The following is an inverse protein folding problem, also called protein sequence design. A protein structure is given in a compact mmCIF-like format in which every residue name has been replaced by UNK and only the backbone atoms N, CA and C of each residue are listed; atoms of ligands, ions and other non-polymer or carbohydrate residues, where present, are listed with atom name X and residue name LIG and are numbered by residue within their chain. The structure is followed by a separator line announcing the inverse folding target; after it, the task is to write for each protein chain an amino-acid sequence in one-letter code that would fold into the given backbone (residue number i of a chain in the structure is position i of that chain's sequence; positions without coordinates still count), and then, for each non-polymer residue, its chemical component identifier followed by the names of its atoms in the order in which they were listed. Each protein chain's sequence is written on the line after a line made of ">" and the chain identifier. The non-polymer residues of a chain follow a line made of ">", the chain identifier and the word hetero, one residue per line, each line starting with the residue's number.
data_IF_582012867299
#
_entry.id   IF_582012867299
#
_cell.length_a   1.000
_cell.length_b   1.000
_cell.length_c   1.000
_cell.angle_alpha   90.00
_cell.angle_beta   90.00
_cell.angle_gamma   90.00
#
_symmetry.space_group_name_H-M   'P 1'
#
loop_
_entity.id
_entity.type
_entity.pdbx_description
1 polymer ?
#
# COMPACT_ATOMS: atom_id res chain seq x y z
N UNK A 1 32.79 16.61 -25.47
CA UNK A 1 32.68 15.36 -25.02
C UNK A 1 32.26 15.15 -23.62
N UNK A 2 31.08 15.04 -23.01
CA UNK A 2 30.80 14.67 -21.81
C UNK A 2 29.15 14.10 -21.98
N UNK A 3 29.71 12.95 -21.62
CA UNK A 3 28.26 12.03 -21.75
C UNK A 3 29.28 10.65 -21.41
N UNK A 4 29.36 10.20 -20.27
CA UNK A 4 30.00 9.23 -19.52
C UNK A 4 29.67 9.40 -18.19
N UNK A 5 29.12 7.97 -17.32
CA UNK A 5 28.62 7.81 -16.70
C UNK A 5 27.37 8.45 -15.89
N UNK A 6 26.24 8.10 -16.18
CA UNK A 6 25.07 8.07 -15.89
C UNK A 6 25.28 6.63 -14.59
N UNK A 7 25.23 7.59 -13.26
CA UNK A 7 25.24 6.20 -12.53
C UNK A 7 24.02 5.51 -11.93
N UNK A 8 25.13 3.76 -12.41
CA UNK A 8 23.64 2.90 -13.02
C UNK A 8 22.78 2.80 -11.30
N UNK A 9 21.56 3.11 -11.65
CA UNK A 9 20.54 3.17 -10.72
C UNK A 9 20.51 1.88 -9.94
N UNK A 10 20.79 2.46 -8.24
CA UNK A 10 20.80 0.84 -7.29
C UNK A 10 19.95 0.17 -7.97
N UNK A 11 20.19 -1.51 -7.80
CA UNK A 11 19.15 -2.21 -7.95
C UNK A 11 18.51 -2.82 -6.93
N UNK A 12 18.40 -2.25 -5.63
CA UNK A 12 17.72 -2.03 -4.21
C UNK A 12 16.43 -1.27 -4.33
N UNK A 13 17.23 0.52 -4.66
CA UNK A 13 16.00 0.77 -5.16
C UNK A 13 15.04 0.97 -6.13
N UNK A 14 15.62 0.50 -7.50
CA UNK A 14 14.91 0.12 -8.71
C UNK A 14 13.77 -0.89 -8.30
N UNK A 15 14.38 -2.42 -7.67
CA UNK A 15 13.27 -3.09 -7.14
C UNK A 15 12.02 -2.95 -5.87
N UNK A 16 12.85 -1.60 -5.23
CA UNK A 16 11.75 -0.69 -4.18
C UNK A 16 10.59 -0.05 -4.87
N UNK A 17 11.23 0.18 -6.27
CA UNK A 17 10.98 1.18 -7.07
C UNK A 17 9.52 0.43 -7.61
N UNK A 18 9.82 -0.64 -8.63
CA UNK A 18 9.12 -1.67 -9.17
C UNK A 18 7.75 -2.34 -8.70
N UNK A 19 8.41 -2.47 -7.15
CA UNK A 19 7.20 -2.68 -5.90
C UNK A 19 6.36 -1.59 -5.79
N UNK A 20 6.53 -0.27 -5.35
CA UNK A 20 5.40 0.27 -5.00
C UNK A 20 4.92 0.95 -6.49
N UNK A 21 5.62 0.70 -7.48
CA UNK A 21 4.97 1.28 -8.72
C UNK A 21 3.72 0.03 -9.30
N UNK A 22 4.28 -1.24 -9.18
CA UNK A 22 2.64 -2.56 -8.74
C UNK A 22 1.72 -2.31 -8.13
N UNK A 23 2.41 -1.41 -6.92
CA UNK A 23 1.56 -1.47 -5.30
C UNK A 23 -0.05 -0.48 -5.81
N UNK A 24 0.77 0.72 -6.24
CA UNK A 24 0.20 1.95 -7.03
C UNK A 24 -0.98 1.52 -8.17
N UNK A 25 -0.21 0.31 -9.29
CA UNK A 25 -1.32 0.11 -9.89
C UNK A 25 -2.99 -1.05 -9.88
N UNK A 26 -2.27 -1.84 -8.71
CA UNK A 26 -3.28 -2.71 -7.59
C UNK A 26 -3.91 -1.62 -7.03
N UNK A 27 -3.75 -0.69 -6.13
CA UNK A 27 -4.35 0.34 -5.54
C UNK A 27 -5.43 0.89 -6.86
N UNK A 28 -4.99 1.34 -8.06
CA UNK A 28 -5.97 1.51 -8.71
C UNK A 28 -7.44 0.70 -9.53
N UNK A 29 -6.77 -0.83 -9.46
CA UNK A 29 -7.61 -1.54 -9.72
C UNK A 29 -8.28 -1.79 -8.90
N UNK A 30 -8.05 -1.77 -7.39
CA UNK A 30 -8.73 -1.77 -5.84
C UNK A 30 -10.19 -0.67 -6.51
N UNK A 31 -9.50 0.45 -6.58
CA UNK A 31 -10.63 1.60 -6.55
C UNK A 31 -11.49 0.98 -7.63
N UNK A 32 -11.49 0.58 -8.77
CA UNK A 32 -11.94 0.32 -10.10
C UNK A 32 -13.08 -0.89 -9.52
N UNK A 33 -12.30 -1.61 -9.15
CA UNK A 33 -13.41 -2.46 -8.56
C UNK A 33 -15.05 -2.24 -7.41
N UNK A 34 -13.84 -0.97 -6.35
CA UNK A 34 -15.18 -0.63 -5.81
C UNK A 34 -15.99 0.06 -6.41
N UNK A 35 -15.61 0.70 -7.24
CA UNK A 35 -16.50 1.86 -8.20
C UNK A 35 -17.51 1.08 -9.37
N UNK A 36 -16.82 -0.14 -9.40
CA UNK A 36 -17.78 -0.95 -10.59
C UNK A 36 -18.13 -2.25 -10.62
N UNK A 37 -17.66 -2.83 -9.54
CA UNK A 37 -17.65 -4.25 -9.13
C UNK A 37 -17.29 -5.39 -10.53
N UNK A 38 -16.62 -4.58 -11.43
CA UNK A 38 -16.01 -5.37 -12.83
C UNK A 38 -14.92 -5.88 -12.16
N UNK A 39 -14.96 -7.69 -12.52
CA UNK A 39 -14.60 -8.75 -12.89
C UNK A 39 -13.00 -8.68 -12.82
N UNK A 40 -12.82 -7.92 -14.34
CA UNK A 40 -11.32 -7.71 -14.65
C UNK A 40 -10.69 -6.76 -13.81
N UNK A 41 -11.21 -5.86 -13.14
CA UNK A 41 -10.41 -5.29 -11.96
C UNK A 41 -9.81 -6.12 -10.92
N UNK A 42 -10.65 -6.67 -10.54
CA UNK A 42 -10.57 -8.06 -9.35
C UNK A 42 -9.25 -8.84 -9.99
N UNK A 43 -9.51 -9.15 -11.57
CA UNK A 43 -8.32 -9.97 -11.84
C UNK A 43 -7.06 -9.05 -12.38
N UNK A 44 -7.00 -8.09 -12.51
CA UNK A 44 -5.99 -7.38 -12.52
C UNK A 44 -5.30 -6.90 -11.41
N UNK A 45 -5.92 -6.60 -10.37
CA UNK A 45 -5.34 -6.75 -8.84
C UNK A 45 -4.74 -8.07 -8.53
N UNK A 46 -5.44 -9.29 -8.92
CA UNK A 46 -4.73 -10.03 -8.08
C UNK A 46 -3.42 -10.35 -9.26
N UNK A 47 -3.15 -9.71 -10.73
CA UNK A 47 -2.20 -9.78 -11.43
C UNK A 47 -1.04 -9.09 -10.89
N UNK A 48 -1.74 -8.17 -10.67
CA UNK A 48 -0.72 -6.96 -9.61
C UNK A 48 0.71 -7.43 -8.60
N UNK A 49 -0.60 -8.22 -7.28
CA UNK A 49 -0.36 -8.62 -6.46
C UNK A 49 1.26 -9.88 -6.88
N UNK A 50 0.66 -10.39 -7.78
CA UNK A 50 1.41 -11.72 -8.08
C UNK A 50 2.61 -10.83 -8.94
N UNK A 51 2.67 -9.64 -9.63
CA UNK A 51 3.49 -9.36 -9.87
C UNK A 51 4.85 -8.58 -8.77
N UNK A 52 3.86 -8.00 -8.07
CA UNK A 52 4.48 -7.21 -7.04
C UNK A 52 5.64 -8.61 -5.82
N UNK A 53 4.88 -9.47 -5.47
CA UNK A 53 5.06 -10.50 -4.72
C UNK A 53 6.55 -11.13 -5.31
N UNK A 54 6.52 -11.22 -6.56
CA UNK A 54 7.48 -12.26 -7.41
C UNK A 54 8.72 -11.08 -7.46
N UNK A 55 8.75 -9.63 -8.01
CA UNK A 55 9.08 -8.46 -7.81
C UNK A 55 10.19 -8.73 -6.19
N UNK A 56 9.29 -8.99 -5.14
CA UNK A 56 10.11 -8.42 -3.81
C UNK A 56 10.79 -10.03 -3.77
N UNK A 57 10.30 -11.76 -3.92
CA UNK A 57 11.02 -12.20 -3.58
C UNK A 57 12.69 -12.33 -4.84
N UNK A 58 12.41 -11.55 -5.68
CA UNK A 58 13.65 -10.99 -6.35
C UNK A 58 14.65 -10.37 -5.39
N UNK A 59 14.16 -9.27 -5.13
CA UNK A 59 14.85 -8.38 -4.02
C UNK A 59 15.24 -8.89 -2.76
N UNK A 60 14.66 -10.20 -2.49
CA UNK A 60 15.15 -11.28 -1.27
C UNK A 60 16.18 -11.64 -1.37
N UNK A 61 16.00 -12.50 -2.37
CA UNK A 61 17.40 -12.95 -3.38
C UNK A 61 18.71 -12.14 -3.30
N UNK A 62 18.81 -11.10 -4.07
CA UNK A 62 19.40 -10.27 -4.00
C UNK A 62 20.21 -9.57 -2.45
N UNK A 63 19.26 -9.09 -2.15
CA UNK A 63 19.65 -8.72 -0.63
C UNK A 63 20.40 -10.09 0.13
N UNK A 64 20.30 -11.04 0.08
CA UNK A 64 20.98 -12.41 0.53
C UNK A 64 22.32 -12.18 -0.09
N UNK A 65 21.94 -12.72 -1.64
CA UNK A 65 23.87 -12.66 -2.03
C UNK A 65 24.51 -11.23 -2.06
N UNK A 66 23.95 -10.00 -1.51
CA UNK A 66 24.76 -8.76 -1.88
C UNK A 66 25.74 -8.82 0.32
N UNK A 67 26.96 -8.55 -0.36
CA UNK A 67 27.48 -8.49 1.43
C UNK A 67 27.34 -6.86 1.53
N UNK A 68 27.29 -5.69 0.75
CA UNK A 68 27.19 -4.25 0.81
C UNK A 68 26.13 -3.55 -0.13
N UNK A 69 25.17 -3.26 0.87
CA UNK A 69 23.77 -2.79 0.33
C UNK A 69 23.98 -1.00 0.59
N UNK A 70 23.02 -0.28 -0.30
CA UNK A 70 22.91 1.22 -0.06
C UNK A 70 22.67 1.43 1.55
N UNK A 71 21.98 0.98 1.94
CA UNK A 71 21.06 1.43 3.38
C UNK A 71 21.04 -0.04 4.51
N UNK A 72 20.44 0.11 5.33
CA UNK A 72 20.85 -0.75 6.20
C UNK A 72 19.94 -1.57 5.84
N UNK A 73 20.61 -3.31 5.85
CA UNK A 73 19.77 -4.54 5.38
C UNK A 73 18.12 -4.52 5.74
N UNK A 74 18.01 -4.25 6.90
CA UNK A 74 17.02 -4.17 7.80
C UNK A 74 15.58 -2.83 7.45
N UNK A 75 16.26 -1.99 7.25
CA UNK A 75 15.66 -1.63 6.83
C UNK A 75 14.49 -1.44 5.58
N UNK A 76 16.07 -1.68 4.79
CA UNK A 76 15.50 -2.22 3.36
C UNK A 76 14.42 -3.07 2.86
N UNK A 77 14.57 -4.51 4.05
CA UNK A 77 13.81 -5.66 4.16
C UNK A 77 12.24 -5.04 4.46
N UNK A 78 12.35 -4.27 5.56
CA UNK A 78 11.28 -3.68 6.02
C UNK A 78 10.62 -2.98 5.43
N UNK A 79 11.15 -2.00 4.40
CA UNK A 79 10.58 -1.19 3.02
C UNK A 79 9.82 -1.94 2.66
N UNK A 80 10.58 -2.61 1.80
CA UNK A 80 9.90 -4.05 0.87
C UNK A 80 9.04 -4.48 1.71
N UNK A 81 8.97 -5.14 2.33
CA UNK A 81 7.96 -5.79 2.93
C UNK A 81 6.46 -4.93 3.01
N UNK A 82 6.83 -3.66 3.73
CA UNK A 82 5.52 -2.87 4.09
C UNK A 82 4.61 -2.48 2.99
N UNK A 83 5.83 -2.14 1.86
CA UNK A 83 5.23 -1.85 0.28
C UNK A 83 4.03 -2.98 -0.08
N UNK A 84 4.91 -4.21 -0.05
CA UNK A 84 4.08 -5.27 -0.64
C UNK A 84 2.81 -5.32 0.24
N UNK A 85 2.78 -5.54 1.95
CA UNK A 85 1.94 -5.50 2.75
C UNK A 85 0.67 -4.56 1.97
N UNK A 86 0.67 -3.12 1.67
CA UNK A 86 0.14 -2.66 0.88
C UNK A 86 -1.19 -3.24 0.02
N UNK A 87 -0.28 -4.06 -1.14
CA UNK A 87 -1.07 -4.42 -2.14
C UNK A 87 -1.75 -5.81 -2.01
N UNK A 88 -1.08 -6.75 -1.18
CA UNK A 88 -1.77 -7.81 -0.25
C UNK A 88 -3.00 -7.60 0.28
N UNK A 89 -3.38 -6.00 1.28
CA UNK A 89 -4.25 -6.24 1.88
C UNK A 89 -5.26 -6.13 0.69
N UNK A 90 -5.37 -5.05 -0.53
CA UNK A 90 -5.97 -4.69 -1.47
C UNK A 90 -6.85 -6.04 -2.10
N UNK A 91 -5.79 -6.91 -2.25
CA UNK A 91 -5.62 -8.03 -2.99
C UNK A 91 -6.62 -9.21 -1.86
N UNK A 92 -6.78 -9.48 -0.65
CA UNK A 92 -7.16 -9.97 0.45
C UNK A 92 -8.61 -9.31 0.62
N UNK A 93 -8.64 -8.34 0.52
CA UNK A 93 -10.09 -6.92 0.36
C UNK A 93 -10.63 -7.45 -0.49
N UNK A 94 -10.40 -7.81 -1.58
CA UNK A 94 -12.02 -8.12 -2.60
C UNK A 94 -11.70 -9.71 -2.57
N UNK A 95 -11.09 -10.10 -1.90
CA UNK A 95 -11.13 -11.72 -2.02
C UNK A 95 -12.38 -12.07 -1.12
N UNK A 96 -12.27 -11.49 0.61
CA UNK A 96 -12.65 -11.22 1.33
C UNK A 96 -14.24 -10.74 1.09
N UNK A 97 -14.43 -9.57 0.18
CA UNK A 97 -15.68 -9.08 -0.35
C UNK A 97 -16.36 -10.01 -0.92
N UNK A 98 -15.77 -10.69 -1.63
CA UNK A 98 -16.29 -11.89 -2.72
C UNK A 98 -17.07 -13.23 -1.48
N UNK A 99 -16.24 -13.41 -0.47
CA UNK A 99 -16.07 -14.81 0.13
C UNK A 99 -17.71 -14.58 0.96
N UNK A 100 -17.25 -12.97 1.70
CA UNK A 100 -18.83 -12.59 2.34
C UNK A 100 -19.83 -12.09 1.81
N UNK A 101 -19.76 -11.93 1.23
CA UNK A 101 -20.91 -11.29 0.03
C UNK A 101 -21.50 -9.82 0.26
N UNK A 102 -20.23 -9.01 0.75
CA UNK A 102 -20.03 -7.27 0.67
C UNK A 102 -20.15 -7.13 -0.37
N UNK A 103 -21.11 -5.85 -0.31
CA UNK A 103 -21.20 -4.72 -1.52
C UNK A 103 -20.31 -3.71 -0.93
N UNK A 104 -19.76 -2.95 -2.21
CA UNK A 104 -19.01 -1.72 -1.68
C UNK A 104 -20.17 -1.08 -1.33
N UNK A 105 -19.50 -0.11 -0.25
CA UNK A 105 -20.28 0.88 -0.03
C UNK A 105 -19.19 2.41 -0.36
N UNK A 106 -19.81 3.64 -0.05
CA UNK A 106 -19.43 4.94 0.00
C UNK A 106 -17.85 5.08 0.33
N UNK A 107 -18.24 4.61 1.72
CA UNK A 107 -16.94 4.78 2.84
C UNK A 107 -15.76 3.81 2.33
N UNK A 108 -16.15 2.92 1.61
CA UNK A 108 -15.10 2.06 0.81
C UNK A 108 -14.42 2.76 -0.18
N UNK A 109 -15.01 2.96 -1.03
CA UNK A 109 -14.44 3.86 -2.01
C UNK A 109 -13.63 5.01 -1.67
N UNK A 110 -14.17 5.68 -0.87
CA UNK A 110 -13.28 6.76 -0.09
C UNK A 110 -12.16 6.23 0.43
N UNK A 111 -11.87 4.86 1.24
CA UNK A 111 -10.68 4.54 1.77
C UNK A 111 -9.68 4.01 0.68
N UNK A 112 -10.53 3.69 -0.42
CA UNK A 112 -9.67 3.37 -1.36
C UNK A 112 -9.06 4.24 -2.03
N UNK A 113 -9.61 5.57 -2.64
CA UNK A 113 -8.94 6.62 -2.81
C UNK A 113 -7.57 6.93 -2.22
N UNK A 114 -7.81 7.24 -0.80
CA UNK A 114 -6.81 7.84 0.17
C UNK A 114 -5.54 6.73 0.13
N UNK A 115 -6.21 5.32 -0.24
CA UNK A 115 -5.15 4.37 0.15
C UNK A 115 -4.50 4.89 -1.57
N UNK A 116 -4.81 4.78 -2.70
CA UNK A 116 -4.56 5.13 -3.86
C UNK A 116 -2.99 6.03 -3.50
N UNK A 117 -3.87 7.19 -3.20
CA UNK A 117 -3.54 8.40 -2.75
C UNK A 117 -1.90 7.82 -2.29
N UNK A 118 -1.78 7.40 -1.19
CA UNK A 118 -0.53 7.17 -0.35
C UNK A 118 -0.16 6.55 -0.99
N UNK A 119 -0.26 5.13 -1.61
CA UNK A 119 0.64 4.52 -2.92
C UNK A 119 1.27 5.33 -3.51
N UNK A 120 0.56 6.21 -3.94
CA UNK A 120 1.38 7.49 -4.90
C UNK A 120 2.10 8.24 -4.35
N UNK A 121 1.93 9.15 -3.24
CA UNK A 121 3.23 9.20 -2.48
C UNK A 121 4.36 8.45 -2.00
N UNK A 122 3.90 7.41 -1.89
CA UNK A 122 5.13 5.91 -1.22
C UNK A 122 5.90 5.84 -2.51
N UNK A 123 5.46 5.76 -3.88
CA UNK A 123 6.11 5.71 -5.10
C UNK A 123 7.41 6.56 -4.91
N UNK A 124 6.80 8.13 -4.78
CA UNK A 124 7.29 9.36 -4.90
C UNK A 124 8.60 9.40 -3.90
N UNK A 125 8.67 8.77 -2.58
CA UNK A 125 8.86 8.82 -1.66
C UNK A 125 10.75 7.73 -2.19
N UNK A 126 9.98 7.19 -2.39
CA UNK A 126 11.19 5.99 -2.85
C UNK A 126 12.09 6.43 -4.24
N UNK A 127 11.29 7.04 -5.26
CA UNK A 127 11.82 8.13 -6.27
C UNK A 127 12.80 8.85 -5.73
N UNK A 128 12.65 9.37 -4.72
CA UNK A 128 13.26 10.59 -4.52
C UNK A 128 14.66 10.36 -2.92
N UNK A 129 14.45 8.38 -2.58
CA UNK A 129 15.30 8.52 -1.17
C UNK A 129 16.68 8.17 -1.55
N UNK A 130 17.20 8.18 -2.46
CA UNK A 130 18.43 7.61 -2.62
C UNK A 130 19.57 9.53 -3.30
N UNK A 131 18.79 10.45 -3.98
CA UNK A 131 19.15 11.75 -4.13
C UNK A 131 18.63 12.66 -3.97
N UNK A 132 17.66 12.54 -3.34
CA UNK A 132 16.70 13.78 -2.65
C UNK A 132 15.82 13.45 -1.42
N UNK A 133 16.83 12.76 -0.09
CA UNK A 133 16.40 12.37 1.35
C UNK A 133 15.21 13.37 1.83
N UNK A 134 15.73 14.42 1.85
CA UNK A 134 14.63 15.75 2.30
C UNK A 134 13.35 15.61 1.78
N UNK A 135 13.38 15.81 0.33
CA UNK A 135 12.07 15.51 -0.36
C UNK A 135 11.53 14.14 -0.33
N UNK A 136 12.16 13.25 0.07
CA UNK A 136 11.32 11.72 0.36
C UNK A 136 10.56 11.90 1.55
N UNK A 137 11.31 12.33 2.53
CA UNK A 137 10.58 12.89 3.93
C UNK A 137 9.49 13.07 3.60
N UNK A 138 9.18 14.50 3.01
CA UNK A 138 8.00 15.12 2.84
C UNK A 138 6.86 14.62 2.20
N UNK A 139 7.31 13.44 1.39
CA UNK A 139 6.11 12.55 0.59
C UNK A 139 6.12 11.01 1.82
N UNK A 140 6.85 10.61 2.55
CA UNK A 140 6.39 9.79 3.27
C UNK A 140 5.27 10.45 4.64
N UNK A 141 5.67 11.90 4.72
CA UNK A 141 4.71 12.31 5.94
C UNK A 141 3.23 12.60 5.21
N UNK A 142 3.50 12.93 3.52
CA UNK A 142 2.01 12.68 3.23
C UNK A 142 1.51 11.38 3.27
N UNK A 143 1.79 10.26 2.95
CA UNK A 143 1.62 9.31 2.88
C UNK A 143 1.11 8.78 4.43
N UNK A 144 1.87 9.47 5.77
CA UNK A 144 1.27 9.40 6.95
C UNK A 144 -0.18 10.39 7.47
N UNK A 145 -0.14 11.10 6.46
CA UNK A 145 -0.93 12.39 6.57
C UNK A 145 -2.67 11.42 6.15
N UNK A 146 -2.27 10.68 4.89
CA UNK A 146 -3.28 9.78 4.36
C UNK A 146 -3.96 8.88 5.06
N UNK A 147 -3.54 8.30 5.55
CA UNK A 147 -3.73 7.43 6.86
C UNK A 147 -4.30 7.79 7.96
N UNK A 148 -4.09 8.74 8.65
CA UNK A 148 -4.93 9.44 9.45
C UNK A 148 -6.11 9.84 8.77
N UNK A 149 -6.34 10.24 7.61
CA UNK A 149 -7.67 10.24 6.85
C UNK A 149 -8.38 8.87 6.52
N UNK A 150 -7.93 7.98 6.24
CA UNK A 150 -8.12 6.52 6.13
C UNK A 150 -8.88 6.01 7.31
N UNK A 151 -8.63 6.52 8.72
CA UNK A 151 -8.49 6.19 10.14
C UNK A 151 -9.83 7.22 10.42
N UNK A 152 -9.87 8.23 10.25
CA UNK A 152 -11.02 9.03 10.14
C UNK A 152 -12.34 8.41 9.78
N UNK A 153 -12.41 8.09 8.03
CA UNK A 153 -13.08 7.54 7.58
C UNK A 153 -13.78 6.30 7.73
N UNK A 154 -12.75 5.59 8.31
CA UNK A 154 -12.73 4.05 9.09
C UNK A 154 -13.94 4.14 10.04
N UNK A 155 -13.97 5.09 11.11
CA UNK A 155 -14.20 5.56 11.99
C UNK A 155 -15.70 6.18 11.49
N UNK A 156 -15.92 6.76 10.91
CA UNK A 156 -17.17 7.54 10.10
C UNK A 156 -18.42 6.60 9.74
N UNK A 157 -17.58 5.73 9.14
CA UNK A 157 -18.09 4.13 8.72
C UNK A 157 -19.08 3.20 9.93
N UNK A 158 -17.90 3.41 11.09
CA UNK A 158 -18.28 2.06 12.22
C UNK A 158 -19.45 3.09 12.90
N UNK A 159 -19.36 4.09 13.06
CA UNK A 159 -20.13 5.44 13.86
C UNK A 159 -21.65 4.96 12.96
N UNK A 160 -21.95 5.06 11.61
CA UNK A 160 -22.91 4.59 10.57
C UNK A 160 -23.20 3.26 11.07
N UNK A 161 -22.59 2.24 10.71
CA UNK A 161 -22.87 0.60 10.68
C UNK A 161 -23.42 0.41 11.69
N UNK A 162 -23.31 0.75 13.23
CA UNK A 162 -23.76 0.70 14.38
C UNK A 162 -24.64 1.42 14.49
N UNK A 163 -25.58 2.29 13.92
CA UNK A 163 -26.53 3.45 14.38
C UNK A 163 -27.76 2.73 14.67
N UNK A 164 -28.30 2.08 13.94
CA UNK A 164 -29.82 1.37 14.21
C UNK A 164 -29.52 -0.26 13.90
N UNK A 165 -29.02 -0.70 15.00
CA UNK A 165 -29.48 -2.42 14.72
C UNK A 165 -31.25 -2.48 15.27
N UNK A 166 -31.74 -3.62 13.94
CA UNK A 166 -32.96 -4.15 13.73
C UNK A 166 -32.86 -5.60 14.34
N UNK A 167 -32.32 -6.35 13.39
CA UNK A 167 -32.61 -8.06 13.57
C UNK A 167 -31.15 -8.96 13.77
N UNK A 168 -30.86 -10.36 13.80
CA UNK A 168 -30.30 -10.96 13.81
C UNK A 168 -29.59 -10.99 12.23
N UNK A 169 -29.84 -10.92 11.31
CA UNK A 169 -29.85 -10.92 9.60
C UNK A 169 -28.96 -9.63 9.51
N UNK A 170 -29.53 -8.52 9.83
CA UNK A 170 -28.54 -7.19 10.25
C UNK A 170 -27.46 -7.10 11.01
N UNK A 171 -27.23 -7.83 11.96
CA UNK A 171 -26.02 -8.28 12.76
C UNK A 171 -24.91 -9.09 11.88
N UNK A 172 -25.26 -10.08 11.35
CA UNK A 172 -24.71 -10.54 10.39
C UNK A 172 -23.58 -9.51 9.18
N UNK A 173 -24.83 -9.26 8.53
CA UNK A 173 -24.07 -7.98 7.86
C UNK A 173 -23.07 -6.70 8.12
N UNK A 174 -23.63 -6.84 9.88
CA UNK A 174 -22.62 -4.97 10.46
C UNK A 174 -21.48 -6.50 10.49
N UNK A 175 -21.12 -7.24 11.07
CA UNK A 175 -20.18 -8.54 11.35
C UNK A 175 -19.38 -8.40 9.83
N UNK A 176 -19.60 -8.66 8.83
CA UNK A 176 -19.26 -8.80 7.83
C UNK A 176 -18.67 -7.08 6.91
N UNK A 177 -19.31 -6.16 7.33
CA UNK A 177 -18.76 -4.98 6.59
C UNK A 177 -17.98 -4.59 7.68
N UNK A 178 -17.76 -5.00 8.64
CA UNK A 178 -16.95 -4.74 9.81
C UNK A 178 -15.65 -5.07 9.43
N UNK A 179 -15.43 -6.42 9.05
CA UNK A 179 -14.38 -7.08 8.48
C UNK A 179 -13.68 -6.16 7.53
N UNK A 180 -14.55 -6.26 6.02
CA UNK A 180 -13.54 -5.23 5.18
C UNK A 180 -13.71 -3.76 5.59
N UNK A 181 -14.25 -3.40 6.24
CA UNK A 181 -13.66 -1.76 7.22
C UNK A 181 -12.12 -2.09 7.49
N UNK A 182 -12.38 -3.04 8.24
CA UNK A 182 -10.56 -3.82 8.73
C UNK A 182 -9.53 -3.65 7.86
N UNK A 183 -9.42 -4.50 6.97
CA UNK A 183 -9.15 -4.96 6.36
C UNK A 183 -8.37 -3.44 5.38
N UNK A 184 -9.33 -2.99 5.12
CA UNK A 184 -8.79 -1.82 4.39
C UNK A 184 -8.30 -0.51 5.38
N UNK A 185 -8.51 -0.48 6.64
CA UNK A 185 -7.85 0.27 7.56
C UNK A 185 -6.62 -0.01 8.16
N UNK A 186 -6.43 -1.47 7.72
CA UNK A 186 -4.75 -2.51 7.89
C UNK A 186 -4.35 -1.61 6.60
N UNK A 187 -4.72 -2.22 5.70
CA UNK A 187 -4.04 -1.92 4.24
C UNK A 187 -3.29 0.00 4.85
N UNK A 188 -4.09 0.80 5.03
CA UNK A 188 -3.20 2.11 5.60
C UNK A 188 -2.66 1.93 6.56
N UNK A 189 -2.85 1.22 7.71
CA UNK A 189 -1.34 1.12 8.41
C UNK A 189 -0.20 0.61 7.79
N UNK A 190 0.02 0.14 6.75
CA UNK A 190 0.99 -0.88 6.30
C UNK A 190 1.63 0.19 5.51
N UNK A 191 0.86 1.49 4.95
CA UNK A 191 1.37 2.44 4.28
C UNK A 191 1.98 3.56 5.18
N UNK A 192 1.68 3.54 6.19
CA UNK A 192 1.92 4.49 7.27
C UNK A 192 3.61 3.55 8.00
N UNK A 193 3.43 2.26 8.18
CA UNK A 193 4.60 1.64 8.16
C UNK A 193 5.93 1.63 7.30
N UNK A 194 5.55 1.80 5.92
CA UNK A 194 6.56 2.26 4.74
C UNK A 194 6.97 3.17 5.20
N UNK A 195 6.35 4.41 5.41
CA UNK A 195 6.19 5.97 5.27
C UNK A 195 7.18 5.98 6.55
N UNK A 196 6.99 5.33 7.72
CA UNK A 196 7.81 5.21 9.05
C UNK A 196 9.16 5.02 8.55
N UNK A 197 8.97 3.63 7.85
CA UNK A 197 10.58 3.25 7.93
C UNK A 197 11.36 3.77 6.25
N UNK A 198 11.04 4.88 5.16
CA UNK A 198 11.70 5.71 5.01
C UNK A 198 12.25 6.89 5.24
N UNK A 199 11.59 7.18 6.59
CA UNK A 199 11.64 8.37 7.40
C UNK A 199 13.00 7.99 8.26
N UNK A 200 12.79 6.46 8.86
CA UNK A 200 14.02 6.06 10.01
C UNK A 200 15.36 6.28 8.79
N UNK A 201 15.23 5.54 7.29
CA UNK A 201 16.59 5.52 6.36
C UNK A 201 16.86 7.16 6.11
N UNK A 202 16.17 8.02 5.96
CA UNK A 202 16.45 9.29 5.89
C UNK A 202 17.10 9.75 7.11
N UNK A 203 16.30 9.70 8.33
CA UNK A 203 17.35 10.17 9.56
C UNK A 203 18.80 9.42 9.91
N UNK A 204 19.00 8.18 9.14
CA UNK A 204 20.46 7.19 9.54
C UNK A 204 21.51 8.02 8.32
N UNK A 205 20.67 8.59 7.01
CA UNK A 205 21.91 9.00 5.88
C UNK A 205 22.03 10.44 5.63
N UNK A 206 20.97 11.65 7.19
CA UNK A 206 21.38 12.88 7.15
C UNK A 206 22.41 13.51 7.91
#
# INVERSE_FOLDING_TARGET
>A
MRSLFKKRQNIFIKLIHDQASLTLEGMDALCKYLATRDPAASTLLTSKEKEADEVRRIFIDELNRTFVTPFDREDLFALSRAIDDVVDYAYSTVSEMEILKVEPTTYMQRIATLLRDAAYELLLAVDRLEEHPGVSSEHAQRAKALENRVEGVYREALADLFSDVEDVEHVVNMLKMREVYRHLSNAADRGDEAANVIADIVVKIT
#
